data_IF_804019284999
#
_entry.id   IF_804019284999
#
_cell.length_a   1.000
_cell.length_b   1.000
_cell.length_c   1.000
_cell.angle_alpha   90.00
_cell.angle_beta   90.00
_cell.angle_gamma   90.00
#
_symmetry.space_group_name_H-M   'P 1'
#
loop_
_entity.id
_entity.type
_entity.pdbx_description
1 polymer ?
#
# COMPACT_ATOMS: atom_id res chain seq x y z
N UNK A 1 26.05 -14.41 14.08
CA UNK A 1 25.69 -13.74 13.03
C UNK A 1 24.71 -12.69 13.02
N UNK A 2 24.57 -11.76 13.47
CA UNK A 2 23.46 -10.66 13.31
C UNK A 2 23.53 -10.09 12.46
N UNK A 3 22.68 -9.98 11.28
CA UNK A 3 23.02 -9.22 10.14
C UNK A 3 22.12 -7.91 10.40
N UNK A 4 22.72 -6.68 10.91
CA UNK A 4 22.65 -5.47 10.44
C UNK A 4 22.05 -4.81 9.31
N UNK A 5 20.87 -5.21 8.97
CA UNK A 5 20.49 -4.18 7.70
C UNK A 5 19.41 -3.31 8.23
N UNK A 6 19.64 -1.90 9.01
CA UNK A 6 19.70 -0.55 9.21
C UNK A 6 18.51 0.29 7.80
N UNK A 7 17.59 -0.91 7.46
CA UNK A 7 16.80 -0.36 6.53
C UNK A 7 15.70 0.50 6.98
N UNK A 8 16.46 1.51 7.60
CA UNK A 8 15.40 3.05 8.47
C UNK A 8 16.29 4.34 7.42
N UNK A 9 14.88 4.08 6.52
CA UNK A 9 14.81 6.02 5.47
C UNK A 9 13.88 5.14 4.52
N UNK A 10 12.79 5.39 4.97
CA UNK A 10 11.57 5.65 3.47
C UNK A 10 10.82 4.28 3.17
N UNK A 11 11.47 3.37 3.27
CA UNK A 11 10.86 2.75 2.89
C UNK A 11 9.75 1.55 3.35
N UNK A 12 8.83 1.95 2.75
CA UNK A 12 7.23 2.11 2.58
C UNK A 12 6.52 2.27 1.99
N UNK A 13 5.56 1.87 1.97
CA UNK A 13 4.06 1.96 0.78
C UNK A 13 3.09 2.79 1.40
N UNK A 14 2.17 3.08 0.19
CA UNK A 14 0.71 3.22 0.61
C UNK A 14 0.01 2.79 -0.27
N UNK A 15 -0.87 2.55 0.80
CA UNK A 15 -2.40 0.74 0.48
C UNK A 15 -3.24 2.15 0.21
N UNK A 16 -3.91 2.31 -1.06
CA UNK A 16 -5.32 3.01 -1.48
C UNK A 16 -6.37 2.29 -1.19
N UNK A 17 -6.98 2.20 0.14
CA UNK A 17 -7.93 1.15 0.62
C UNK A 17 -9.56 1.54 0.33
N UNK A 18 -10.45 1.01 -0.78
CA UNK A 18 -11.40 1.78 -1.39
C UNK A 18 -12.50 1.07 -0.20
N UNK A 19 -13.50 1.91 0.15
CA UNK A 19 -14.78 1.89 0.56
C UNK A 19 -16.08 2.69 0.22
N UNK A 20 -17.10 1.88 0.41
CA UNK A 20 -18.30 2.67 -0.31
C UNK A 20 -18.81 4.34 0.54
N UNK A 21 -17.88 4.16 2.03
CA UNK A 21 -17.73 5.53 2.23
C UNK A 21 -17.13 6.84 1.62
N UNK A 22 -15.70 5.84 0.91
CA UNK A 22 -14.56 7.14 0.33
C UNK A 22 -13.55 6.55 0.25
N UNK A 23 -12.10 6.68 0.29
CA UNK A 23 -11.52 6.12 -0.11
C UNK A 23 -10.18 6.30 1.10
N UNK A 24 -9.10 5.51 1.58
CA UNK A 24 -7.85 5.97 2.19
C UNK A 24 -6.83 5.34 1.97
N UNK A 25 -6.10 5.94 2.59
CA UNK A 25 -4.28 5.65 2.45
C UNK A 25 -4.01 5.31 3.83
N UNK A 26 -3.73 3.96 3.62
CA UNK A 26 -3.02 3.90 5.11
C UNK A 26 -1.28 3.92 4.53
N UNK A 27 -0.17 4.10 5.30
CA UNK A 27 0.97 3.49 5.21
C UNK A 27 1.38 2.34 5.17
N UNK A 28 1.96 1.53 4.54
CA UNK A 28 2.67 0.20 5.62
C UNK A 28 4.03 -0.03 5.19
N UNK A 29 4.78 -0.60 5.92
CA UNK A 29 6.13 -1.25 6.28
C UNK A 29 6.92 -1.87 5.24
N UNK A 30 7.34 -1.59 4.61
CA UNK A 30 7.86 -2.48 3.70
C UNK A 30 7.37 -2.55 1.74
N UNK A 31 7.83 -3.50 1.51
CA UNK A 31 7.44 -3.09 -0.49
C UNK A 31 5.49 -3.63 -0.39
N UNK A 32 4.92 -2.50 -1.52
CA UNK A 32 3.73 -3.12 -1.84
C UNK A 32 3.24 -4.72 -2.09
N UNK A 33 2.07 -4.79 -1.92
CA UNK A 33 1.20 -5.79 -2.16
C UNK A 33 1.69 -6.10 -3.80
N UNK A 34 1.76 -7.69 -4.68
CA UNK A 34 1.78 -7.74 -5.90
C UNK A 34 0.10 -7.36 -6.23
N UNK A 35 0.51 -6.68 -7.81
CA UNK A 35 -0.75 -6.74 -8.44
C UNK A 35 -1.36 -7.85 -8.32
N UNK A 36 -2.49 -7.96 -8.18
CA UNK A 36 -4.05 -8.86 -8.20
C UNK A 36 -3.71 -9.71 -6.85
N UNK A 37 -3.07 -8.98 -6.02
CA UNK A 37 -3.16 -9.57 -4.38
C UNK A 37 -4.47 -9.67 -3.76
N UNK A 38 -4.97 -10.41 -2.43
CA UNK A 38 -5.99 -9.67 -1.96
C UNK A 38 -5.66 -8.87 -0.57
N UNK A 39 -5.70 -7.93 -0.12
CA UNK A 39 -5.59 -7.22 0.58
C UNK A 39 -7.05 -7.05 1.61
N UNK A 40 -7.06 -7.73 3.19
CA UNK A 40 -8.33 -7.23 3.96
C UNK A 40 -7.74 -5.97 4.77
N UNK A 41 -9.33 -5.41 4.30
CA UNK A 41 -9.45 -4.00 4.45
C UNK A 41 -10.49 -3.35 5.03
N UNK A 42 -10.56 -3.72 6.75
CA UNK A 42 -11.94 -4.09 7.79
C UNK A 42 -12.49 -5.58 7.29
N UNK A 43 -13.69 -5.40 6.70
CA UNK A 43 -15.10 -6.33 6.41
C UNK A 43 -14.70 -6.63 4.95
N UNK A 44 -14.23 -5.90 4.36
CA UNK A 44 -13.95 -5.76 2.67
C UNK A 44 -12.61 -6.70 2.17
N UNK A 45 -12.89 -7.53 1.17
CA UNK A 45 -11.71 -7.89 0.75
C UNK A 45 -11.56 -7.12 -0.90
N UNK A 46 -10.26 -6.92 -0.31
CA UNK A 46 -9.84 -5.80 -1.96
C UNK A 46 -8.77 -5.85 -2.46
N UNK A 47 -8.94 -6.29 -4.27
CA UNK A 47 -7.92 -6.44 -4.81
C UNK A 47 -6.87 -5.35 -5.33
N UNK A 48 -5.35 -5.92 -5.52
CA UNK A 48 -4.68 -4.73 -5.77
C UNK A 48 -4.70 -4.48 -7.14
N UNK A 49 -5.48 -3.39 -7.81
CA UNK A 49 -5.97 -3.34 -9.30
C UNK A 49 -4.63 -2.78 -9.86
N UNK A 50 -3.72 -1.65 -9.07
CA UNK A 50 -3.10 -1.25 -9.55
C UNK A 50 -1.69 -0.71 -8.76
N UNK A 51 -0.32 -0.68 -9.46
CA UNK A 51 1.10 -0.21 -8.29
C UNK A 51 1.20 1.02 -9.26
N UNK A 52 1.41 2.43 -8.17
CA UNK A 52 1.26 3.86 -9.39
C UNK A 52 2.39 4.66 -8.17
N UNK A 53 2.80 5.53 -8.30
CA UNK A 53 3.29 6.62 -7.71
C UNK A 53 2.02 7.10 -6.74
N UNK A 54 2.66 7.09 -5.25
CA UNK A 54 1.77 8.21 -4.54
C UNK A 54 0.76 9.39 -4.83
N UNK A 55 -0.15 9.55 -4.89
CA UNK A 55 -1.03 10.62 -5.37
C UNK A 55 -0.99 11.66 -4.67
N UNK A 56 -0.57 11.77 -3.29
CA UNK A 56 -0.15 12.80 -2.56
C UNK A 56 1.20 13.87 -2.74
N UNK A 57 1.16 15.19 -2.82
CA UNK A 57 1.68 16.10 -3.54
C UNK A 57 3.19 15.67 -2.22
N UNK A 58 4.35 15.51 -3.50
CA UNK A 58 5.61 15.25 -2.64
C UNK A 58 6.01 14.25 -1.76
N UNK A 59 5.13 13.32 -2.05
CA UNK A 59 5.29 12.27 -1.45
C UNK A 59 5.85 10.94 -2.32
N UNK A 60 7.03 10.51 -2.50
CA UNK A 60 8.23 9.45 -3.74
C UNK A 60 7.23 8.39 -3.38
N UNK A 61 6.69 7.63 -2.32
CA UNK A 61 6.44 6.67 -1.90
C UNK A 61 5.83 5.56 -3.17
N UNK A 62 5.76 4.36 -3.73
CA UNK A 62 4.82 3.38 -4.38
C UNK A 62 3.49 3.33 -3.50
N UNK A 63 2.69 3.79 -4.41
CA UNK A 63 1.20 3.56 -3.96
C UNK A 63 0.56 2.10 -4.47
N UNK A 64 -0.14 1.34 -3.82
CA UNK A 64 -0.92 0.07 -4.00
C UNK A 64 -2.38 0.19 -4.57
N UNK A 65 -3.36 0.36 -5.54
CA UNK A 65 -4.18 1.06 -5.49
C UNK A 65 -5.24 -0.46 -5.26
N UNK A 66 -6.33 -0.28 -4.67
CA UNK A 66 -7.10 -0.90 -4.59
C UNK A 66 -8.39 -1.76 -4.75
N UNK A 67 -9.03 -2.38 -5.59
CA UNK A 67 -10.21 -2.59 -5.92
C UNK A 67 -11.32 -3.47 -5.70
N UNK A 68 -12.54 -2.90 -5.43
CA UNK A 68 -13.41 -4.41 -5.25
C UNK A 68 -13.49 -5.42 -5.89
N UNK A 69 -12.87 -6.70 -5.52
CA UNK A 69 -12.36 -8.17 -5.96
C UNK A 69 -13.96 -8.77 -6.50
#
# INVERSE_FOLDING_TARGET
MADDNGNQGDNGHLLFVWSPAGWTLQRCDGDPPALGEIVEAGEAKLRISKLGPSPLPGDRRRCAYTELG
#
